data_IF_430708267736
#
_entry.id   IF_430708267736
#
_cell.length_a   1.000
_cell.length_b   1.000
_cell.length_c   1.000
_cell.angle_alpha   90.00
_cell.angle_beta   90.00
_cell.angle_gamma   90.00
#
_symmetry.space_group_name_H-M   'P 1'
#
loop_
_entity.id
_entity.type
_entity.pdbx_description
1 polymer ?
#
# COMPACT_ATOMS: atom_id res chain seq x y z
N UNK A 1 -22.67 6.91 11.63
CA UNK A 1 -22.60 7.18 10.01
C UNK A 1 -21.23 7.17 10.02
N UNK A 2 -20.76 6.22 8.71
CA UNK A 2 -19.16 5.82 8.01
C UNK A 2 -19.48 7.00 7.00
N UNK A 3 -18.03 7.21 7.14
CA UNK A 3 -17.87 8.43 5.70
C UNK A 3 -18.05 7.87 4.41
N UNK A 4 -18.95 8.15 3.68
CA UNK A 4 -19.46 8.04 2.30
C UNK A 4 -18.22 7.15 1.82
N UNK A 5 -18.13 6.21 0.52
CA UNK A 5 -17.04 5.34 -0.53
C UNK A 5 -16.18 6.59 -1.01
N UNK A 6 -17.39 7.60 -1.99
CA UNK A 6 -16.65 8.57 -2.72
C UNK A 6 -16.06 9.93 -2.09
N UNK A 7 -16.30 10.26 -0.62
CA UNK A 7 -15.36 10.79 0.01
C UNK A 7 -13.95 10.39 -0.07
N UNK A 8 -13.33 9.24 0.29
CA UNK A 8 -12.48 8.30 0.18
C UNK A 8 -11.94 8.46 -1.41
N UNK A 9 -12.56 8.13 -1.98
CA UNK A 9 -11.95 8.02 -3.49
C UNK A 9 -11.74 9.54 -3.65
N UNK A 10 -12.41 10.60 -3.39
CA UNK A 10 -11.65 11.94 -3.65
C UNK A 10 -10.63 12.67 -3.12
N UNK A 11 -10.53 11.80 -1.38
CA UNK A 11 -9.20 12.42 -0.73
C UNK A 11 -7.74 11.04 -1.26
N UNK A 12 -8.19 9.99 -1.86
CA UNK A 12 -7.09 9.53 -2.42
C UNK A 12 -6.78 9.93 -3.83
N UNK A 13 -7.45 11.08 -4.55
CA UNK A 13 -6.98 11.60 -5.60
C UNK A 13 -6.60 13.20 -5.93
N UNK A 14 -7.29 14.02 -4.72
CA UNK A 14 -6.90 15.30 -4.41
C UNK A 14 -5.91 15.38 -3.33
N UNK A 15 -6.02 14.49 -2.21
CA UNK A 15 -5.51 14.36 -0.88
C UNK A 15 -3.93 14.31 -1.21
N UNK A 16 -3.04 14.46 -0.42
CA UNK A 16 -1.60 14.50 -0.13
C UNK A 16 -1.39 12.82 -0.72
N UNK A 17 -0.20 13.13 -1.30
CA UNK A 17 0.08 11.87 -2.29
C UNK A 17 1.25 11.23 -0.62
N UNK A 18 0.77 9.16 -0.82
CA UNK A 18 1.36 8.68 0.11
C UNK A 18 2.40 8.81 0.29
N UNK A 19 3.16 8.41 1.18
CA UNK A 19 4.72 8.17 1.70
C UNK A 19 5.15 6.62 1.84
N UNK A 20 6.41 5.93 1.57
CA UNK A 20 6.32 4.51 2.10
C UNK A 20 7.76 5.18 3.58
N UNK A 21 7.27 4.60 4.38
CA UNK A 21 8.35 4.01 5.54
C UNK A 21 8.76 2.77 5.74
N UNK A 22 10.45 3.37 5.86
CA UNK A 22 11.20 1.68 6.02
C UNK A 22 11.36 1.35 7.59
N UNK A 23 11.01 -0.15 7.77
CA UNK A 23 11.26 -0.52 9.11
C UNK A 23 12.01 -1.60 8.85
N UNK A 24 12.84 -1.80 10.17
CA UNK A 24 13.55 -3.36 10.34
C UNK A 24 12.76 -4.52 10.09
N UNK A 25 13.06 -5.83 9.54
CA UNK A 25 12.58 -6.75 9.98
C UNK A 25 11.69 -7.36 9.10
N UNK A 26 11.04 -8.70 9.19
CA UNK A 26 10.40 -9.51 7.83
C UNK A 26 8.79 -9.32 8.43
N UNK A 27 8.58 -8.42 9.59
CA UNK A 27 7.15 -8.51 9.78
C UNK A 27 6.46 -6.98 9.66
N UNK A 28 5.14 -6.40 9.08
CA UNK A 28 4.86 -5.19 9.29
C UNK A 28 4.60 -4.68 10.78
N UNK A 29 4.62 -3.39 10.84
CA UNK A 29 4.39 -2.95 12.33
C UNK A 29 2.80 -3.40 12.72
N UNK A 30 2.49 -3.65 14.38
CA UNK A 30 1.44 -4.10 15.15
C UNK A 30 0.00 -2.62 14.52
N UNK A 31 0.25 -1.22 14.31
CA UNK A 31 -0.51 -0.40 13.51
C UNK A 31 0.04 0.39 12.61
N UNK A 32 0.04 0.18 11.48
CA UNK A 32 -0.22 0.54 10.44
C UNK A 32 -0.57 2.48 10.25
N UNK A 33 -0.03 3.06 9.68
CA UNK A 33 -0.29 4.45 9.24
C UNK A 33 -1.37 4.55 8.83
N UNK A 34 -2.31 5.57 8.82
CA UNK A 34 -3.65 5.66 8.17
C UNK A 34 -3.41 5.73 6.59
N UNK A 35 -2.50 6.35 6.19
CA UNK A 35 -2.68 6.33 4.67
C UNK A 35 -1.51 6.20 3.94
N UNK A 36 -0.49 6.23 4.71
CA UNK A 36 1.13 6.15 4.02
C UNK A 36 1.37 4.35 4.04
N UNK A 37 2.68 3.90 3.23
CA UNK A 37 3.02 2.60 3.09
C UNK A 37 4.05 2.46 4.09
N UNK A 38 4.22 0.95 4.95
CA UNK A 38 5.60 0.45 5.23
C UNK A 38 6.26 -0.46 4.43
N UNK A 39 7.46 -0.07 4.53
CA UNK A 39 8.23 -1.34 3.49
C UNK A 39 8.73 -1.99 4.71
N UNK A 40 8.86 -3.27 5.04
CA UNK A 40 9.92 -4.18 5.79
C UNK A 40 11.20 -4.51 5.34
N UNK A 41 11.70 -4.23 5.51
CA UNK A 41 12.99 -4.50 5.27
C UNK A 41 13.96 -5.54 6.71
N UNK A 42 14.13 -6.60 5.87
CA UNK A 42 15.17 -8.14 6.54
C UNK A 42 16.69 -7.86 6.19
N UNK A 43 17.21 -7.93 6.72
CA UNK A 43 18.78 -7.98 6.43
C UNK A 43 19.16 -7.51 5.17
N UNK A 44 19.11 -6.42 5.33
CA UNK A 44 19.05 -5.25 3.86
C UNK A 44 17.74 -5.33 2.65
N UNK A 45 17.61 -6.62 2.36
CA UNK A 45 16.23 -7.00 1.64
C UNK A 45 15.22 -6.85 1.70
N UNK A 46 14.42 -6.00 0.87
CA UNK A 46 12.85 -6.02 0.61
C UNK A 46 11.88 -7.23 1.02
N UNK A 47 11.19 -7.26 2.42
CA UNK A 47 9.95 -8.40 2.59
C UNK A 47 9.07 -8.23 1.82
N UNK A 48 8.68 -7.20 2.22
CA UNK A 48 7.11 -6.48 2.41
C UNK A 48 6.75 -5.05 2.21
N UNK A 49 5.27 -5.02 1.78
CA UNK A 49 5.34 -4.10 2.02
C UNK A 49 3.16 -3.68 2.30
N UNK A 50 3.41 -3.05 3.54
CA UNK A 50 1.91 -3.13 3.90
C UNK A 50 1.54 -1.80 3.65
N UNK A 51 -0.08 -1.84 3.51
CA UNK A 51 -1.02 -0.37 3.64
C UNK A 51 -2.30 -1.07 3.91
N UNK A 52 -2.91 0.32 4.98
CA UNK A 52 -4.19 0.25 5.30
C UNK A 52 -5.21 0.08 3.76
N UNK A 53 -6.23 -0.62 4.06
CA UNK A 53 -6.92 -0.89 2.45
C UNK A 53 -7.33 0.64 2.39
N UNK A 54 -6.83 1.31 1.26
CA UNK A 54 -7.94 2.55 1.21
C UNK A 54 -9.32 2.76 0.91
N UNK A 55 -9.48 1.57 0.64
CA UNK A 55 -11.33 1.22 0.85
C UNK A 55 -11.57 1.98 2.03
N UNK A 56 -10.89 2.09 3.03
CA UNK A 56 -11.29 2.19 4.83
C UNK A 56 -12.00 0.70 5.42
N UNK A 57 -12.24 -0.72 5.00
CA UNK A 57 -12.58 -1.33 5.71
C UNK A 57 -12.13 -1.83 7.01
N UNK A 58 -10.94 -1.43 7.35
CA UNK A 58 -9.89 -1.66 8.83
C UNK A 58 -8.80 -2.58 8.46
N UNK A 59 -8.95 -3.56 7.17
CA UNK A 59 -7.92 -4.80 7.07
C UNK A 59 -5.95 -3.64 6.49
N UNK A 60 -5.51 -4.34 6.73
CA UNK A 60 -3.73 -4.56 6.13
C UNK A 60 -3.99 -5.09 4.77
N UNK A 61 -3.33 -4.69 4.05
CA UNK A 61 -3.18 -5.72 2.59
C UNK A 61 -1.51 -5.43 2.85
N UNK A 62 -1.32 -6.33 2.61
CA UNK A 62 0.30 -6.99 2.86
C UNK A 62 1.15 -7.55 1.25
N UNK A 63 1.80 -7.02 1.00
CA UNK A 63 2.19 -7.31 -0.56
C UNK A 63 3.67 -7.87 -0.36
N UNK A 64 4.00 -9.13 -0.63
CA UNK A 64 5.04 -9.41 -0.66
C UNK A 64 6.42 -8.98 -1.97
N UNK A 65 7.49 -8.31 -1.63
CA UNK A 65 8.51 -7.96 -2.76
C UNK A 65 9.72 -8.91 -2.83
N UNK A 66 9.88 -10.05 -1.73
CA UNK A 66 11.09 -10.69 -1.76
C UNK A 66 10.83 -11.01 -3.21
N UNK A 67 12.37 -11.53 -3.94
CA UNK A 67 12.40 -12.11 -4.22
C UNK A 67 11.79 -13.65 -4.40
N UNK A 68 11.68 -14.54 -5.60
CA UNK A 68 10.65 -15.53 -5.36
C UNK A 68 9.24 -15.85 -4.72
N UNK A 69 8.73 -14.62 -4.17
CA UNK A 69 7.08 -14.88 -3.91
C UNK A 69 6.51 -14.88 -5.00
N UNK A 70 5.13 -15.18 -4.95
CA UNK A 70 4.51 -15.69 -6.09
C UNK A 70 2.93 -15.48 -4.85
N UNK A 71 1.86 -14.67 -5.21
CA UNK A 71 2.09 -12.97 -6.05
C UNK A 71 3.65 -12.46 -5.74
N UNK A 72 4.31 -11.71 -6.42
CA UNK A 72 5.28 -10.34 -5.95
C UNK A 72 5.07 -9.25 -6.31
N UNK A 73 5.43 -8.38 -5.91
CA UNK A 73 5.03 -6.82 -6.28
C UNK A 73 6.26 -6.27 -6.48
N UNK A 74 6.62 -5.10 -7.74
CA UNK A 74 7.23 -4.70 -7.66
C UNK A 74 7.50 -3.17 -7.09
N UNK A 75 8.28 -2.46 -6.40
CA UNK A 75 7.75 -0.95 -6.29
C UNK A 75 9.11 -0.03 -6.71
N UNK A 76 8.94 1.35 -7.18
CA UNK A 76 9.85 1.88 -7.21
C UNK A 76 9.46 3.05 -5.97
N UNK A 77 10.48 3.79 -5.57
CA UNK A 77 10.05 5.62 -5.64
C UNK A 77 10.69 6.70 -6.01
N UNK A 78 9.98 7.77 -6.44
CA UNK A 78 10.12 9.02 -6.90
C UNK A 78 11.06 9.56 -5.84
N UNK A 79 11.69 10.82 -6.55
CA UNK A 79 12.47 11.75 -5.88
C UNK A 79 12.23 12.65 -4.33
N UNK A 80 11.00 12.50 -5.12
CA UNK A 80 9.87 13.27 -3.68
C UNK A 80 9.38 12.04 -2.51
N UNK A 81 9.83 10.50 -2.60
CA UNK A 81 9.84 9.87 -1.67
C UNK A 81 8.22 9.11 -1.76
N UNK A 82 7.71 9.18 -2.98
CA UNK A 82 6.56 8.40 -3.19
C UNK A 82 6.40 7.45 -3.82
N UNK A 83 5.42 6.20 -3.49
CA UNK A 83 5.70 4.87 -4.08
C UNK A 83 5.18 4.79 -5.23
N UNK A 84 5.57 3.58 -6.30
CA UNK A 84 4.64 3.40 -7.46
C UNK A 84 4.99 1.50 -6.90
N UNK A 85 3.56 1.03 -7.32
CA UNK A 85 3.23 -0.68 -7.20
C UNK A 85 3.11 -1.01 -8.68
N UNK A 86 3.69 -2.28 -8.47
CA UNK A 86 3.30 -3.30 -10.20
C UNK A 86 3.21 -4.60 -9.48
N UNK A 87 2.37 -5.79 -10.11
CA UNK A 87 1.30 -4.70 -10.57
C UNK A 87 0.52 -4.64 -9.62
N UNK A 88 -0.85 -4.22 -10.28
CA UNK A 88 -2.23 -3.78 -9.55
C UNK A 88 -2.68 -4.37 -7.99
N UNK A 89 -2.68 -3.78 -7.27
CA UNK A 89 -2.94 -4.34 -5.93
C UNK A 89 -4.84 -5.01 -6.31
N UNK A 90 -4.82 -6.32 -6.57
CA UNK A 90 -6.26 -6.70 -5.98
C UNK A 90 -6.16 -7.71 -5.20
N UNK A 91 -7.21 -7.24 -3.73
CA UNK A 91 -7.24 -8.02 -3.09
C UNK A 91 -8.54 -9.11 -3.59
N UNK A 92 -8.21 -10.21 -3.69
CA UNK A 92 -9.56 -11.01 -3.80
C UNK A 92 -10.58 -11.42 -2.54
N UNK A 93 -10.01 -11.80 -1.43
CA UNK A 93 -11.09 -11.75 -0.75
C UNK A 93 -11.18 -10.47 0.48
N UNK A 94 -12.30 -10.41 1.09
CA UNK A 94 -12.87 -9.18 2.35
C UNK A 94 -13.63 -7.83 1.07
N UNK A 95 -12.80 -7.10 1.02
CA UNK A 95 -13.87 -5.50 0.28
C UNK A 95 -13.23 -5.67 -0.92
N UNK A 96 -12.27 -6.68 -1.72
CA UNK A 96 -12.10 -6.68 -3.02
C UNK A 96 -11.69 -5.87 -3.85
N UNK A 97 -11.56 -4.86 -3.29
CA UNK A 97 -10.65 -3.37 -3.29
C UNK A 97 -9.95 -3.91 -4.83
N UNK A 98 -9.88 -3.05 -5.77
CA UNK A 98 -9.01 -3.30 -6.66
C UNK A 98 -8.20 -2.01 -7.44
N UNK A 99 -6.75 -1.50 -7.66
CA UNK A 99 -6.47 -0.22 -7.79
C UNK A 99 -5.07 -0.47 -7.94
N UNK A 100 -4.51 0.83 -8.84
CA UNK A 100 -2.95 0.90 -8.99
C UNK A 100 -2.49 1.90 -7.90
N UNK A 101 -1.44 1.49 -7.38
CA UNK A 101 -0.30 2.93 -6.72
C UNK A 101 0.94 3.39 -7.71
N UNK A 102 0.55 4.82 -7.92
CA UNK A 102 1.27 5.61 -8.67
C UNK A 102 1.97 6.52 -7.88
N UNK A 103 3.05 7.10 -7.93
CA UNK A 103 3.63 7.96 -7.26
C UNK A 103 2.71 8.64 -6.04
N UNK A 104 2.80 7.53 -5.52
CA UNK A 104 2.22 7.44 -3.74
C UNK A 104 0.30 7.62 -3.87
N UNK A 105 -0.40 7.91 -5.33
CA UNK A 105 -1.83 7.96 -5.48
C UNK A 105 -1.99 6.55 -6.03
N UNK A 106 -3.41 6.54 -4.97
CA UNK A 106 -4.28 5.19 -5.80
C UNK A 106 -5.18 5.43 -6.71
N UNK A 107 -5.26 4.91 -7.81
CA UNK A 107 -5.86 5.13 -8.64
C UNK A 107 -7.21 3.81 -8.82
N UNK A 108 -8.15 3.88 -8.50
CA UNK A 108 -9.23 2.89 -8.67
C UNK A 108 -9.63 2.33 -9.90
N UNK A 109 -9.81 1.04 -9.98
CA UNK A 109 -10.37 0.65 -11.11
C UNK A 109 -12.21 0.27 -11.19
#
# INVERSE_FOLDING_TARGET
>A
MGVPKWVHRLLDRFGPARRLHVIAGDRLPPRMPARDLVLAVDDGEPWSIGIQCPCRCGDVIEMLVIPGARPRWDFTIDDDGRPTLSPSVWRNVGCKSHFWLRKGRVHWC
#
